data_IF_837631607260
#
_entry.id   IF_837631607260
#
_cell.length_a   1.000
_cell.length_b   1.000
_cell.length_c   1.000
_cell.angle_alpha   90.00
_cell.angle_beta   90.00
_cell.angle_gamma   90.00
#
_symmetry.space_group_name_H-M   'P 1'
#
loop_
_entity.id
_entity.type
_entity.pdbx_description
1 polymer ?
#
# COMPACT_ATOMS: atom_id res chain seq x y z
N UNK A 1 -88.01 -46.28 20.73
CA UNK A 1 -87.29 -45.89 21.78
C UNK A 1 -85.64 -46.70 20.77
N UNK A 2 -84.98 -46.41 21.01
CA UNK A 2 -83.83 -45.42 22.06
C UNK A 2 -82.78 -44.84 20.78
N UNK A 3 -82.62 -43.47 20.44
CA UNK A 3 -82.02 -42.63 19.60
C UNK A 3 -80.61 -42.12 20.57
N UNK A 4 -79.82 -42.36 21.01
CA UNK A 4 -78.71 -41.59 21.74
C UNK A 4 -77.34 -41.63 21.02
N UNK A 5 -76.66 -40.25 21.07
CA UNK A 5 -75.76 -39.80 19.68
C UNK A 5 -74.23 -40.40 20.38
N UNK A 6 -73.61 -40.66 19.56
CA UNK A 6 -72.17 -40.86 19.43
C UNK A 6 -71.07 -39.88 19.18
N UNK A 7 -70.47 -39.57 20.23
CA UNK A 7 -69.98 -37.98 19.89
C UNK A 7 -68.40 -38.31 19.42
N UNK A 8 -67.89 -37.37 18.58
CA UNK A 8 -66.71 -37.16 17.72
C UNK A 8 -65.73 -36.75 18.71
N UNK A 9 -64.53 -37.68 18.17
CA UNK A 9 -63.11 -37.29 18.95
C UNK A 9 -62.51 -37.18 17.95
N UNK A 10 -62.42 -35.64 18.11
CA UNK A 10 -60.73 -35.23 17.37
C UNK A 10 -59.27 -35.73 18.08
N UNK A 11 -58.74 -36.64 17.43
CA UNK A 11 -57.53 -37.26 17.38
C UNK A 11 -56.47 -35.57 17.30
N UNK A 12 -56.27 -34.96 18.71
CA UNK A 12 -55.31 -34.18 18.55
C UNK A 12 -54.06 -34.86 18.17
N UNK A 13 -53.28 -34.62 17.27
CA UNK A 13 -51.98 -35.10 17.07
C UNK A 13 -50.90 -34.37 18.17
N UNK A 14 -50.55 -34.70 18.81
CA UNK A 14 -49.45 -34.08 20.03
C UNK A 14 -48.30 -34.23 19.66
N UNK A 15 -48.15 -33.10 18.66
CA UNK A 15 -46.28 -32.43 17.94
C UNK A 15 -45.35 -32.86 19.06
N UNK A 16 -44.59 -34.06 19.26
CA UNK A 16 -43.32 -34.08 20.08
C UNK A 16 -42.52 -33.03 19.64
N UNK A 17 -42.47 -31.83 20.76
CA UNK A 17 -41.28 -30.51 20.64
C UNK A 17 -40.09 -31.40 21.27
N UNK A 18 -39.50 -32.22 20.68
CA UNK A 18 -38.14 -32.62 21.20
C UNK A 18 -37.43 -31.01 22.01
N UNK A 19 -36.79 -30.97 23.11
CA UNK A 19 -36.22 -29.96 24.17
C UNK A 19 -34.92 -29.78 23.11
N UNK A 20 -34.57 -28.46 23.11
CA UNK A 20 -33.82 -27.94 22.04
C UNK A 20 -32.20 -28.69 21.85
N UNK A 21 -31.99 -29.22 22.97
CA UNK A 21 -30.38 -30.28 23.05
C UNK A 21 -30.68 -31.79 22.44
N UNK A 22 -31.80 -32.29 22.34
CA UNK A 22 -31.83 -33.25 21.44
C UNK A 22 -32.20 -33.59 20.27
N UNK A 23 -32.44 -32.08 19.64
CA UNK A 23 -33.07 -32.02 18.17
C UNK A 23 -31.45 -32.27 17.37
N UNK A 24 -31.07 -33.35 16.35
CA UNK A 24 -30.24 -33.96 15.93
C UNK A 24 -29.59 -32.92 15.15
N UNK A 25 -30.33 -31.72 14.29
CA UNK A 25 -29.90 -30.80 14.14
C UNK A 25 -29.21 -29.42 14.51
N UNK A 26 -29.43 -29.23 16.00
CA UNK A 26 -28.81 -28.49 16.78
C UNK A 26 -27.25 -29.30 17.22
N UNK A 27 -26.94 -30.31 17.41
CA UNK A 27 -25.75 -31.16 17.07
C UNK A 27 -24.54 -30.74 16.19
N UNK A 28 -25.47 -30.78 14.67
CA UNK A 28 -24.77 -30.42 13.49
C UNK A 28 -24.21 -29.45 13.55
N UNK A 29 -25.16 -28.46 13.78
CA UNK A 29 -24.84 -27.14 13.97
C UNK A 29 -23.41 -26.50 14.85
N UNK A 30 -23.70 -27.09 16.12
CA UNK A 30 -22.61 -26.83 17.51
C UNK A 30 -21.41 -27.56 16.60
N UNK A 31 -21.05 -28.93 15.76
CA UNK A 31 -20.30 -29.45 15.18
C UNK A 31 -19.27 -28.37 13.89
N UNK A 32 -20.38 -28.08 13.31
CA UNK A 32 -19.67 -26.80 12.22
C UNK A 32 -19.34 -25.46 13.22
N UNK A 33 -19.92 -24.69 13.92
CA UNK A 33 -19.56 -24.11 15.14
C UNK A 33 -18.06 -23.91 15.45
N UNK A 34 -18.06 -25.15 16.34
CA UNK A 34 -17.13 -25.63 16.68
C UNK A 34 -16.00 -26.14 15.66
N UNK A 35 -16.24 -26.13 15.09
CA UNK A 35 -15.05 -26.51 13.11
C UNK A 35 -14.50 -25.06 12.82
N UNK A 36 -15.27 -24.14 12.32
CA UNK A 36 -15.11 -22.78 12.12
C UNK A 36 -14.48 -22.19 13.43
N UNK A 37 -14.43 -22.20 14.62
CA UNK A 37 -13.81 -21.77 15.72
C UNK A 37 -12.39 -22.52 15.92
N UNK A 38 -12.84 -23.91 15.57
CA UNK A 38 -10.95 -24.43 14.97
C UNK A 38 -10.29 -23.94 14.31
N UNK A 39 -10.77 -23.72 13.06
CA UNK A 39 -9.82 -23.41 12.32
C UNK A 39 -9.59 -21.81 12.22
N UNK A 40 -10.99 -20.80 13.08
CA UNK A 40 -10.32 -19.78 13.25
C UNK A 40 -8.92 -19.55 13.99
N UNK A 41 -9.60 -20.50 15.20
CA UNK A 41 -8.25 -20.69 16.52
C UNK A 41 -6.42 -21.01 15.81
N UNK A 42 -6.59 -22.07 14.56
CA UNK A 42 -5.70 -22.47 14.26
C UNK A 42 -5.13 -21.66 13.26
N UNK A 43 -5.93 -20.82 12.72
CA UNK A 43 -5.21 -19.79 11.62
C UNK A 43 -4.56 -18.60 12.47
N UNK A 44 -5.10 -18.16 13.90
CA UNK A 44 -4.91 -17.19 14.48
C UNK A 44 -3.57 -17.59 15.17
N UNK A 45 -3.74 -19.05 15.42
CA UNK A 45 -2.21 -19.92 16.39
C UNK A 45 -1.35 -20.18 15.56
N UNK A 46 -1.34 -19.98 14.17
CA UNK A 46 -0.31 -20.30 12.96
C UNK A 46 0.46 -19.09 13.38
N UNK A 47 1.57 -19.26 13.81
CA UNK A 47 3.20 -18.70 13.95
C UNK A 47 2.89 -17.12 13.42
N UNK A 48 2.17 -16.63 14.16
CA UNK A 48 2.13 -15.08 14.44
C UNK A 48 3.04 -14.42 15.24
N UNK A 49 4.11 -15.37 15.60
CA UNK A 49 5.33 -14.76 16.04
C UNK A 49 6.70 -15.01 15.13
N UNK A 50 6.54 -15.53 14.14
CA UNK A 50 7.26 -15.43 12.40
C UNK A 50 7.65 -14.05 11.91
N UNK A 51 8.40 -13.24 12.76
CA UNK A 51 8.67 -12.40 11.40
C UNK A 51 9.16 -12.58 9.78
N UNK A 52 8.11 -12.05 9.17
CA UNK A 52 8.93 -13.14 7.94
C UNK A 52 10.22 -12.49 7.45
N UNK A 53 10.18 -13.36 6.48
CA UNK A 53 11.87 -13.91 6.16
C UNK A 53 12.16 -12.41 5.52
N UNK A 54 13.10 -11.92 5.00
CA UNK A 54 13.73 -10.43 4.66
C UNK A 54 14.98 -10.38 4.73
N UNK A 55 16.15 -9.78 3.52
CA UNK A 55 16.92 -9.71 3.55
C UNK A 55 17.46 -8.31 3.43
N UNK A 56 18.64 -7.67 3.01
CA UNK A 56 19.39 -6.59 2.92
C UNK A 56 18.83 -5.42 2.25
N UNK A 57 18.23 -6.03 0.98
CA UNK A 57 17.40 -5.59 -0.33
C UNK A 57 16.22 -4.83 0.46
N UNK A 58 15.87 -6.28 1.04
CA UNK A 58 14.07 -5.59 1.38
C UNK A 58 14.07 -4.23 2.89
N UNK A 59 14.93 -4.21 3.29
CA UNK A 59 15.34 -3.57 4.47
C UNK A 59 15.67 -2.25 3.52
N UNK A 60 17.14 -2.26 2.87
CA UNK A 60 17.55 -0.80 2.13
C UNK A 60 16.30 0.12 1.03
N UNK A 61 15.43 -1.06 0.26
CA UNK A 61 14.72 -0.31 -0.67
C UNK A 61 13.61 0.48 0.58
N UNK A 62 12.85 -0.35 1.04
CA UNK A 62 11.94 0.29 1.85
C UNK A 62 12.42 1.77 2.83
N UNK A 63 13.37 1.29 3.01
CA UNK A 63 13.99 2.51 3.82
C UNK A 63 14.44 4.00 2.98
N UNK A 64 15.19 3.70 1.73
CA UNK A 64 15.83 4.34 0.66
C UNK A 64 14.70 5.14 -0.02
N UNK A 65 13.56 4.21 -0.39
CA UNK A 65 12.75 4.78 -0.90
C UNK A 65 11.67 5.68 -0.62
N UNK A 66 11.21 5.21 1.09
CA UNK A 66 11.00 5.96 1.84
C UNK A 66 11.31 7.17 1.86
N UNK A 67 12.38 7.75 2.21
CA UNK A 67 12.98 9.08 1.59
C UNK A 67 13.11 10.04 0.34
N UNK A 68 13.43 8.88 -0.44
CA UNK A 68 13.12 9.19 -1.82
C UNK A 68 11.70 10.17 -1.52
N UNK A 69 10.38 8.78 -1.87
CA UNK A 69 9.36 9.47 -1.73
C UNK A 69 8.73 10.98 -0.86
N UNK A 70 9.58 11.30 0.36
CA UNK A 70 9.12 12.19 1.20
C UNK A 70 9.33 13.54 0.16
N UNK A 71 10.80 13.37 -0.57
CA UNK A 71 11.04 14.61 -1.58
C UNK A 71 9.79 14.70 -2.55
N UNK A 72 9.52 13.60 -3.49
CA UNK A 72 8.36 13.70 -4.29
C UNK A 72 6.54 14.47 -3.69
N UNK A 73 6.69 13.99 -2.02
CA UNK A 73 5.42 14.99 -2.05
C UNK A 73 5.90 16.13 -1.52
N UNK A 74 6.55 16.35 -1.42
CA UNK A 74 7.36 18.03 -0.72
C UNK A 74 7.23 18.59 -2.17
N UNK A 75 7.92 17.99 -3.22
CA UNK A 75 7.78 18.87 -4.49
C UNK A 75 6.35 19.34 -5.46
N UNK A 76 5.28 17.72 -4.97
CA UNK A 76 3.63 17.74 -5.44
C UNK A 76 3.40 18.76 -4.56
N UNK A 77 3.45 18.84 -2.93
CA UNK A 77 2.67 19.85 -2.21
C UNK A 77 2.95 21.26 -2.40
N UNK A 78 4.02 21.41 -2.60
CA UNK A 78 5.01 22.98 -3.28
C UNK A 78 4.21 23.69 -4.52
N UNK A 79 4.21 22.25 -5.60
CA UNK A 79 3.64 22.92 -6.93
C UNK A 79 1.85 23.13 -7.07
N UNK A 80 1.08 22.35 -5.64
CA UNK A 80 -0.36 22.56 -5.60
C UNK A 80 -0.55 23.90 -5.07
N UNK A 81 0.16 24.34 -3.66
CA UNK A 81 0.07 25.27 -2.86
C UNK A 81 1.29 26.82 -2.75
N UNK A 82 2.35 26.78 -3.81
CA UNK A 82 3.01 27.44 -3.58
C UNK A 82 3.04 27.90 -5.10
N UNK A 83 2.93 27.23 -5.81
CA UNK A 83 2.52 28.29 -7.76
C UNK A 83 1.50 28.84 -8.06
N UNK A 84 1.58 30.08 -8.03
CA UNK A 84 0.41 31.28 -8.77
C UNK A 84 0.49 30.32 -10.16
N UNK A 85 -1.21 29.93 -10.92
CA UNK A 85 -1.57 30.01 -11.62
C UNK A 85 -0.87 28.51 -12.56
N UNK A 86 -0.80 27.58 -11.31
CA UNK A 86 -0.52 26.31 -12.03
C UNK A 86 -1.00 25.65 -13.46
N UNK A 87 -0.37 25.37 -14.23
CA UNK A 87 -0.54 24.47 -15.42
C UNK A 87 -2.15 23.03 -14.87
N UNK A 88 -3.16 23.60 -15.02
CA UNK A 88 -4.26 22.60 -14.42
C UNK A 88 -4.33 21.12 -14.77
N UNK A 89 -3.12 20.16 -15.85
CA UNK A 89 -3.15 19.09 -16.32
C UNK A 89 -1.75 18.73 -14.98
N UNK A 90 -0.80 19.79 -15.09
CA UNK A 90 0.28 18.91 -13.93
C UNK A 90 -0.64 19.20 -12.52
N UNK A 91 -1.17 20.30 -12.50
CA UNK A 91 -2.10 20.02 -10.92
C UNK A 91 -3.20 19.08 -10.76
N UNK A 92 -3.59 18.28 -11.86
CA UNK A 92 -3.92 16.67 -11.60
C UNK A 92 -3.15 15.75 -11.01
N UNK A 93 -1.83 15.72 -12.09
CA UNK A 93 -0.53 14.75 -11.81
C UNK A 93 -0.43 14.78 -10.19
N UNK A 94 -0.11 16.31 -10.01
CA UNK A 94 0.57 16.67 -8.66
C UNK A 94 -0.23 16.00 -7.62
N UNK A 95 -1.51 15.94 -7.67
CA UNK A 95 -2.18 15.76 -6.31
C UNK A 95 -2.44 14.01 -6.54
N UNK A 96 -2.26 13.13 -7.84
CA UNK A 96 -1.92 12.25 -8.12
C UNK A 96 -0.66 11.57 -7.24
N UNK A 97 0.15 12.08 -7.82
CA UNK A 97 1.56 11.96 -7.30
C UNK A 97 1.91 11.68 -5.80
N UNK A 98 1.14 12.98 -4.93
CA UNK A 98 1.01 13.02 -3.90
C UNK A 98 0.21 12.56 -2.89
N UNK A 99 -0.71 11.93 -3.73
CA UNK A 99 -1.87 10.72 -2.88
C UNK A 99 -0.93 9.42 -3.07
N UNK A 100 -0.41 8.85 -4.68
CA UNK A 100 -0.15 7.55 -4.60
C UNK A 100 1.31 7.52 -3.23
N UNK A 101 2.41 8.42 -3.56
CA UNK A 101 3.34 8.53 -2.56
C UNK A 101 3.47 7.98 -1.39
N UNK A 102 2.34 9.11 -0.74
CA UNK A 102 2.01 8.94 1.03
C UNK A 102 1.53 7.77 1.10
N UNK A 103 0.71 7.06 0.32
CA UNK A 103 -0.30 5.81 0.49
C UNK A 103 1.49 4.55 0.69
N UNK A 104 1.93 4.78 -0.37
CA UNK A 104 2.94 3.56 -0.66
C UNK A 104 3.98 4.23 0.50
N UNK A 105 4.76 5.15 1.18
CA UNK A 105 5.19 5.40 1.99
C UNK A 105 4.51 4.38 3.00
N UNK A 106 3.11 4.67 3.74
CA UNK A 106 2.46 4.12 4.67
C UNK A 106 2.49 2.70 4.34
N UNK A 107 2.88 1.71 3.50
CA UNK A 107 2.86 0.41 3.09
C UNK A 107 4.53 0.55 3.23
N UNK A 108 5.20 0.97 3.06
CA UNK A 108 6.67 1.20 3.41
C UNK A 108 7.20 0.46 4.77
N UNK A 109 6.76 1.34 5.36
CA UNK A 109 6.82 1.62 7.38
C UNK A 109 5.82 0.48 7.81
N UNK A 110 4.43 0.00 7.28
CA UNK A 110 3.69 -1.44 7.39
C UNK A 110 5.48 -2.63 7.60
N UNK A 111 5.48 -2.37 6.47
CA UNK A 111 6.15 -3.65 5.72
C UNK A 111 7.92 -3.35 6.76
N UNK A 112 8.36 -2.24 7.28
CA UNK A 112 9.57 -2.19 7.82
C UNK A 112 9.24 -2.45 9.33
N UNK A 113 8.20 -2.13 9.88
CA UNK A 113 7.62 -2.63 11.33
C UNK A 113 6.81 -3.96 11.86
N UNK A 114 6.33 -4.69 10.45
CA UNK A 114 6.43 -6.14 10.57
C UNK A 114 7.30 -6.85 10.48
N UNK A 115 8.80 -6.07 9.90
CA UNK A 115 9.97 -6.85 9.65
C UNK A 115 10.91 -6.43 11.39
N UNK A 116 10.21 -5.59 12.00
CA UNK A 116 11.16 -5.12 13.32
C UNK A 116 12.55 -4.26 13.16
N UNK A 117 12.11 -3.84 11.89
CA UNK A 117 13.72 -3.09 11.52
C UNK A 117 13.12 -1.59 11.56
N UNK A 118 14.16 -0.48 11.84
CA UNK A 118 14.16 0.91 11.46
C UNK A 118 13.14 1.76 10.33
N UNK A 119 12.24 2.39 10.70
CA UNK A 119 11.17 2.93 9.47
C UNK A 119 12.15 3.69 8.61
N UNK A 120 13.19 4.51 9.53
CA UNK A 120 14.30 5.39 9.09
C UNK A 120 15.34 4.60 8.68
N UNK A 121 15.88 5.60 7.61
CA UNK A 121 17.46 5.39 7.13
C UNK A 121 18.34 6.38 8.08
N UNK A 122 18.99 5.93 8.84
CA UNK A 122 19.54 7.15 10.30
C UNK A 122 20.94 7.05 10.00
N UNK A 123 21.68 6.10 9.03
CA UNK A 123 22.78 6.19 8.78
C UNK A 123 23.48 7.36 7.91
N UNK A 124 22.68 7.80 7.01
CA UNK A 124 23.24 9.29 6.35
C UNK A 124 23.55 8.16 4.77
N UNK A 125 23.38 7.12 4.80
CA UNK A 125 24.41 6.24 3.45
C UNK A 125 23.04 5.65 3.10
N UNK A 126 23.02 5.85 1.33
CA UNK A 126 22.11 5.04 0.75
C UNK A 126 22.43 4.18 0.01
N UNK A 127 21.69 3.31 -0.75
CA UNK A 127 22.47 2.66 -1.78
C UNK A 127 23.23 1.10 -2.07
N UNK A 128 23.35 1.04 -0.87
CA UNK A 128 24.45 0.12 -0.22
C UNK A 128 24.26 -1.09 -0.20
N UNK A 129 22.54 -1.25 -0.40
CA UNK A 129 21.83 -2.66 -0.78
C UNK A 129 22.01 -2.95 -2.27
N UNK A 130 22.13 -1.87 -3.02
CA UNK A 130 22.62 -2.07 -4.43
C UNK A 130 23.65 -2.08 -5.14
N UNK A 131 25.01 -2.57 -4.18
CA UNK A 131 26.55 -2.60 -4.14
C UNK A 131 26.85 -1.33 -4.07
N UNK A 132 26.61 0.13 -4.45
CA UNK A 132 26.93 1.03 -4.61
C UNK A 132 26.31 2.31 -3.63
N UNK A 133 27.63 2.90 -2.62
CA UNK A 133 26.77 3.21 -1.41
C UNK A 133 26.95 4.78 -1.85
N UNK A 134 26.17 5.87 -1.19
CA UNK A 134 26.06 7.35 -1.90
C UNK A 134 25.56 7.77 -0.62
N UNK A 135 26.00 9.29 -0.18
CA UNK A 135 25.34 10.38 0.65
C UNK A 135 23.61 9.96 0.65
N UNK A 136 22.52 10.12 1.23
CA UNK A 136 21.48 9.76 1.10
C UNK A 136 20.46 10.91 0.71
N UNK A 137 21.53 12.00 0.16
CA UNK A 137 21.06 13.29 0.06
C UNK A 137 20.97 13.42 -1.58
N UNK A 138 21.91 12.45 -2.00
CA UNK A 138 22.63 12.50 -3.42
C UNK A 138 21.87 11.07 -4.18
N UNK A 139 21.26 10.48 -3.29
CA UNK A 139 20.24 9.15 -4.21
C UNK A 139 19.61 9.47 -5.87
N UNK A 140 19.90 8.62 -6.53
CA UNK A 140 19.44 8.80 -8.17
C UNK A 140 18.37 9.68 -8.13
N UNK A 141 18.20 10.58 -8.86
CA UNK A 141 16.84 10.96 -9.38
C UNK A 141 15.90 12.06 -8.27
N UNK A 142 16.92 12.01 -6.89
CA UNK A 142 16.43 13.12 -5.98
C UNK A 142 17.23 14.77 -6.75
N UNK A 143 16.34 15.52 -6.50
CA UNK A 143 16.18 17.24 -6.90
C UNK A 143 17.31 17.95 -5.70
N UNK A 144 18.11 18.24 -6.16
CA UNK A 144 19.28 19.05 -5.51
C UNK A 144 18.98 20.30 -4.60
N UNK A 145 19.33 20.60 -3.77
CA UNK A 145 18.71 22.13 -2.92
C UNK A 145 18.89 23.22 -4.11
N UNK A 146 19.74 23.51 -4.79
CA UNK A 146 19.62 24.03 -5.80
C UNK A 146 18.44 24.08 -7.00
N UNK A 147 17.91 23.09 -7.41
CA UNK A 147 16.59 22.95 -7.77
C UNK A 147 15.90 23.13 -7.65
N UNK A 148 15.78 22.81 -6.01
CA UNK A 148 14.57 23.32 -5.29
C UNK A 148 14.45 24.56 -5.05
N UNK A 149 15.60 25.00 -5.01
CA UNK A 149 15.37 26.79 -4.41
C UNK A 149 14.78 26.98 -6.10
N UNK A 150 15.68 26.66 -7.14
CA UNK A 150 15.22 27.13 -7.93
C UNK A 150 13.31 26.79 -8.35
N UNK A 151 12.71 26.21 -8.46
CA UNK A 151 11.82 25.52 -8.66
C UNK A 151 10.79 26.50 -7.02
N UNK A 152 11.18 26.77 -6.66
CA UNK A 152 10.57 27.02 -5.10
C UNK A 152 9.88 28.93 -5.92
N UNK A 153 11.52 29.50 -6.45
CA UNK A 153 11.37 30.58 -7.07
C UNK A 153 10.69 31.31 -8.37
N UNK A 154 10.43 29.88 -9.20
CA UNK A 154 9.47 30.07 -10.45
C UNK A 154 8.36 30.53 -9.87
N UNK A 155 7.57 30.69 -11.27
CA UNK A 155 6.03 31.19 -11.31
C UNK A 155 5.70 30.87 -12.51
N UNK A 156 4.07 30.46 -12.46
CA UNK A 156 3.22 29.87 -13.54
C UNK A 156 3.83 28.50 -14.34
N UNK A 157 4.10 28.84 -15.82
CA UNK A 157 4.40 28.28 -16.83
C UNK A 157 5.97 27.66 -16.43
N UNK A 158 6.75 28.33 -15.99
CA UNK A 158 8.19 28.01 -15.82
C UNK A 158 8.25 27.10 -14.62
N UNK A 159 7.83 27.48 -13.26
CA UNK A 159 7.33 26.61 -11.94
C UNK A 159 6.90 25.33 -12.68
N UNK A 160 6.12 25.11 -13.62
CA UNK A 160 5.32 23.79 -14.12
C UNK A 160 6.10 23.56 -14.96
N UNK A 161 7.18 23.57 -15.85
CA UNK A 161 8.08 23.02 -16.54
C UNK A 161 8.78 22.29 -15.56
N UNK A 162 9.51 23.34 -14.30
CA UNK A 162 10.61 22.77 -13.86
C UNK A 162 10.37 21.51 -12.82
N UNK A 163 8.64 21.54 -12.31
CA UNK A 163 8.26 20.57 -11.41
C UNK A 163 8.21 19.51 -12.66
N UNK A 164 7.71 19.42 -13.58
CA UNK A 164 7.75 18.42 -14.29
C UNK A 164 8.79 17.69 -15.06
N UNK A 165 9.78 18.20 -15.12
CA UNK A 165 11.32 17.99 -15.14
C UNK A 165 12.06 17.31 -13.80
N UNK A 166 12.00 17.91 -12.79
CA UNK A 166 12.24 17.48 -11.65
C UNK A 166 11.78 15.77 -11.41
N UNK A 167 10.09 16.21 -11.88
CA UNK A 167 9.52 14.49 -11.11
C UNK A 167 9.91 13.43 -12.21
N UNK A 168 9.93 13.67 -13.39
CA UNK A 168 10.48 12.61 -14.43
C UNK A 168 11.77 11.73 -13.86
N UNK A 169 12.79 13.28 -13.49
CA UNK A 169 14.39 12.30 -13.03
C UNK A 169 14.13 11.85 -11.98
N UNK A 170 13.38 12.36 -10.99
CA UNK A 170 12.75 11.43 -10.23
C UNK A 170 12.41 10.42 -9.79
N UNK A 171 11.22 10.34 -10.67
CA UNK A 171 10.86 9.16 -11.49
C UNK A 171 11.42 8.21 -11.79
N UNK A 172 12.48 8.21 -12.63
CA UNK A 172 13.47 7.43 -13.31
C UNK A 172 13.97 7.19 -12.40
N UNK A 173 14.44 7.87 -11.35
CA UNK A 173 15.84 7.23 -10.21
C UNK A 173 14.55 6.23 -9.34
N UNK A 174 13.50 6.40 -9.13
CA UNK A 174 12.37 5.71 -8.45
C UNK A 174 12.24 4.07 -8.91
N UNK A 175 11.84 4.16 -10.01
CA UNK A 175 12.34 2.97 -11.39
C UNK A 175 13.84 1.97 -11.18
N UNK A 176 14.47 2.97 -11.45
CA UNK A 176 15.51 2.12 -11.42
C UNK A 176 16.21 1.52 -9.95
N UNK A 177 15.38 1.78 -8.91
CA UNK A 177 15.72 1.22 -7.43
C UNK A 177 14.53 0.55 -7.34
N UNK A 178 13.64 0.53 -8.01
CA UNK A 178 12.33 -1.01 -7.53
C UNK A 178 13.01 -1.83 -9.13
N UNK A 179 13.18 -1.88 -9.68
CA UNK A 179 13.66 -2.60 -10.49
C UNK A 179 14.75 -3.28 -10.09
N UNK A 180 15.84 -2.98 -9.17
CA UNK A 180 16.63 -4.05 -8.73
C UNK A 180 15.95 -4.09 -7.37
N UNK A 181 14.74 -3.90 -6.76
CA UNK A 181 14.46 -4.54 -5.29
C UNK A 181 13.39 -5.77 -6.36
N UNK A 182 12.73 -5.42 -7.61
CA UNK A 182 12.06 -7.33 -7.75
C UNK A 182 12.70 -8.25 -7.89
N UNK A 183 14.24 -8.21 -8.52
CA UNK A 183 15.32 -8.82 -9.27
C UNK A 183 15.83 -9.43 -7.55
N UNK A 184 15.72 -8.35 -6.53
CA UNK A 184 17.00 -8.80 -5.37
C UNK A 184 16.57 -9.31 -3.76
N UNK A 185 15.34 -8.67 -4.22
CA UNK A 185 14.66 -8.45 -2.32
C UNK A 185 13.98 -10.49 -2.14
N UNK A 186 13.94 -10.44 -1.18
CA UNK A 186 13.81 -11.57 -0.76
C UNK A 186 12.17 -11.42 -0.19
N UNK A 187 11.78 -10.92 -0.08
CA UNK A 187 10.36 -10.81 0.75
C UNK A 187 9.43 -10.59 -0.66
N UNK A 188 8.47 -11.63 -0.74
CA UNK A 188 7.15 -11.26 -2.14
C UNK A 188 6.07 -10.24 -1.88
N UNK A 189 5.70 -9.70 -1.03
CA UNK A 189 5.26 -8.25 -0.82
C UNK A 189 6.37 -7.55 -1.09
N UNK A 190 7.67 -7.40 -0.84
CA UNK A 190 8.88 -5.88 -1.64
C UNK A 190 8.78 -5.76 -2.39
N UNK A 191 8.96 -7.60 -3.38
CA UNK A 191 8.56 -7.47 -5.03
C UNK A 191 7.48 -6.71 -5.94
N UNK A 192 6.40 -7.21 -4.91
CA UNK A 192 4.62 -6.75 -5.63
C UNK A 192 4.72 -5.45 -5.07
N UNK A 193 5.14 -4.90 -4.11
CA UNK A 193 5.06 -3.26 -3.66
C UNK A 193 6.15 -2.53 -5.09
N UNK A 194 7.81 -2.60 -5.35
CA UNK A 194 8.31 -2.64 -6.15
C UNK A 194 7.63 -2.29 -7.65
N UNK A 195 7.30 -3.77 -8.39
CA UNK A 195 6.32 -3.81 -9.30
C UNK A 195 5.16 -3.03 -9.24
N UNK A 196 4.46 -2.70 -8.69
CA UNK A 196 3.49 -1.57 -8.46
C UNK A 196 3.90 -0.22 -9.15
N UNK A 197 5.14 -0.09 -8.44
CA UNK A 197 5.91 1.15 -8.42
C UNK A 197 6.74 1.52 -10.17
N UNK A 198 6.77 0.71 -10.21
CA UNK A 198 7.54 1.07 -11.85
C UNK A 198 6.00 1.01 -12.71
N UNK A 199 5.39 0.19 -12.35
CA UNK A 199 3.83 0.34 -13.03
C UNK A 199 3.57 1.58 -13.15
N UNK A 200 3.33 2.21 -11.83
CA UNK A 200 2.57 3.49 -11.52
C UNK A 200 3.81 4.98 -12.19
N UNK A 201 4.70 4.85 -11.17
CA UNK A 201 5.97 5.67 -11.81
C UNK A 201 6.13 5.97 -13.00
N UNK A 202 6.16 4.80 -14.14
CA UNK A 202 6.06 4.73 -15.68
C UNK A 202 5.08 5.47 -16.12
N UNK A 203 4.00 5.31 -16.13
CA UNK A 203 2.40 5.98 -16.61
C UNK A 203 3.10 7.42 -15.95
N UNK A 204 3.25 7.74 -15.02
CA UNK A 204 3.49 8.94 -14.89
C UNK A 204 4.22 9.94 -15.47
N UNK A 205 5.22 9.40 -15.52
CA UNK A 205 6.53 9.61 -16.54
C UNK A 205 6.16 9.96 -17.67
N UNK A 206 5.10 9.05 -18.35
CA UNK A 206 4.62 9.57 -19.89
C UNK A 206 3.38 10.57 -19.84
N UNK A 207 2.72 10.38 -18.69
CA UNK A 207 2.35 11.49 -18.52
C UNK A 207 2.92 12.90 -18.44
N UNK A 208 3.67 13.42 -17.49
CA UNK A 208 4.27 14.19 -17.29
C UNK A 208 5.03 14.58 -18.71
N UNK A 209 5.79 13.82 -19.06
CA UNK A 209 6.18 14.44 -20.67
C UNK A 209 5.34 14.88 -21.66
N UNK A 210 3.86 14.42 -21.50
CA UNK A 210 3.53 14.45 -22.23
C UNK A 210 2.60 15.95 -22.50
N UNK A 211 2.64 16.20 -20.83
CA UNK A 211 2.31 17.77 -20.46
C UNK A 211 3.41 18.88 -20.52
N UNK A 212 4.80 18.21 -20.58
CA UNK A 212 5.78 19.34 -20.80
C UNK A 212 6.10 19.40 -22.49
N UNK A 213 6.11 18.56 -22.83
CA UNK A 213 5.96 19.20 -24.57
C UNK A 213 4.71 19.94 -25.60
N UNK A 214 3.54 19.92 -24.27
CA UNK A 214 2.18 20.86 -24.47
C UNK A 214 2.38 21.90 -23.85
N UNK A 215 3.76 22.69 -23.02
CA UNK A 215 3.76 23.83 -22.25
C UNK A 215 4.66 24.79 -23.38
#
# INVERSE_FOLDING_TARGET
MTSSPATSSSSDDEVLVLPWWQNPVNFVAIAIAALILGVGLGYFAGDSAATPDHNAVDEGFLQDMRYHHDQAVQMAYFYLTGVDDPNPRLTMLAEEILLSQQMETGRMIQMLRNFGLSEVNDTGVAMAWMGHQMPIEEMDGLASQEELDAFAAAEGIEASRIFAELMIAHHEGGVDMAEYAVDNADNDAVRSLAESMITGQSAEIAELRAVLESL
#
